data_IF_714768434522
#
_entry.id   IF_714768434522
#
_cell.length_a   1.000
_cell.length_b   1.000
_cell.length_c   1.000
_cell.angle_alpha   90.00
_cell.angle_beta   90.00
_cell.angle_gamma   90.00
#
_symmetry.space_group_name_H-M   'P 1'
#
loop_
_entity.id
_entity.type
_entity.pdbx_description
1 polymer ?
#
# COMPACT_ATOMS: atom_id res chain seq x y z
N UNK A 1 8.34 15.36 -14.28
CA UNK A 1 8.64 14.62 -13.24
C UNK A 1 7.88 13.49 -13.54
N UNK A 2 8.08 12.37 -12.65
CA UNK A 2 7.71 10.96 -12.85
C UNK A 2 7.25 10.33 -11.49
N UNK A 3 6.13 10.14 -11.34
CA UNK A 3 5.62 10.19 -9.96
C UNK A 3 5.44 8.70 -9.64
N UNK A 4 5.69 8.29 -8.25
CA UNK A 4 5.64 6.91 -8.17
C UNK A 4 4.55 6.08 -8.62
N UNK A 5 3.15 6.62 -8.60
CA UNK A 5 1.98 6.20 -9.49
C UNK A 5 1.89 6.07 -10.44
N UNK A 6 2.59 7.50 -11.11
CA UNK A 6 2.81 6.94 -12.71
C UNK A 6 3.51 5.83 -12.45
N UNK A 7 5.49 5.43 -12.41
CA UNK A 7 6.21 4.50 -12.43
C UNK A 7 5.67 3.13 -12.32
N UNK A 8 4.79 3.36 -11.07
CA UNK A 8 4.34 1.85 -11.06
C UNK A 8 3.03 1.07 -11.82
N UNK A 9 2.01 2.74 -12.47
CA UNK A 9 1.38 2.29 -13.27
C UNK A 9 1.40 1.91 -14.61
N UNK A 10 2.58 2.08 -14.88
CA UNK A 10 3.74 2.00 -16.27
C UNK A 10 4.17 0.51 -16.26
N UNK A 11 4.57 -0.12 -15.38
CA UNK A 11 4.86 -1.35 -14.67
C UNK A 11 3.71 -2.44 -14.25
N UNK A 12 2.75 -1.88 -14.09
CA UNK A 12 1.53 -2.72 -14.46
C UNK A 12 0.84 -3.31 -15.44
N UNK A 13 1.09 -1.81 -16.60
CA UNK A 13 0.42 -2.14 -17.66
C UNK A 13 1.05 -2.81 -18.57
N UNK A 14 2.47 -2.92 -18.07
CA UNK A 14 3.25 -3.89 -19.29
C UNK A 14 3.59 -4.77 -18.37
N UNK A 15 3.49 -5.75 -17.45
CA UNK A 15 3.47 -6.71 -16.54
C UNK A 15 3.73 -7.75 -17.18
N UNK A 16 2.95 -8.18 -18.58
CA UNK A 16 3.49 -9.12 -19.37
C UNK A 16 4.77 -9.00 -20.16
N UNK A 17 4.79 -7.98 -21.04
CA UNK A 17 5.68 -7.23 -21.74
C UNK A 17 7.06 -6.41 -21.08
N UNK A 18 7.92 -7.71 -20.91
CA UNK A 18 9.10 -7.25 -20.52
C UNK A 18 9.90 -6.00 -20.81
N UNK A 19 10.25 -6.24 -22.71
CA UNK A 19 11.13 -5.82 -23.63
C UNK A 19 10.35 -3.91 -23.53
N UNK A 20 9.16 -3.68 -23.37
CA UNK A 20 8.61 -2.19 -23.07
C UNK A 20 8.57 -2.31 -21.39
N UNK A 21 8.45 -3.10 -21.07
CA UNK A 21 8.90 -2.36 -19.42
C UNK A 21 10.40 -1.94 -18.87
N UNK A 22 11.14 -2.71 -19.54
CA UNK A 22 12.57 -2.26 -19.38
C UNK A 22 13.08 -0.94 -20.13
N UNK A 23 12.50 -1.03 -21.52
CA UNK A 23 12.73 0.36 -22.47
C UNK A 23 12.34 1.60 -21.58
N UNK A 24 10.82 1.19 -21.03
CA UNK A 24 10.04 2.93 -21.68
C UNK A 24 10.09 3.22 -19.36
N UNK A 25 10.44 1.99 -19.18
CA UNK A 25 10.44 2.14 -17.03
C UNK A 25 11.19 3.67 -16.76
N UNK A 26 10.59 4.40 -16.26
CA UNK A 26 11.18 5.51 -15.42
C UNK A 26 11.16 5.57 -13.84
N UNK A 27 12.42 5.59 -13.90
CA UNK A 27 12.24 6.38 -12.07
C UNK A 27 11.88 7.19 -11.57
N UNK A 28 11.08 7.21 -10.43
CA UNK A 28 10.18 8.28 -9.75
C UNK A 28 10.83 9.31 -9.53
N UNK A 29 10.69 10.88 -9.35
CA UNK A 29 11.48 11.10 -9.05
C UNK A 29 11.90 11.40 -7.30
N UNK A 30 13.09 11.82 -7.00
CA UNK A 30 13.51 11.58 -5.70
C UNK A 30 12.43 12.49 -4.56
N UNK A 31 11.51 12.43 -3.59
CA UNK A 31 10.87 12.97 -2.95
C UNK A 31 10.67 12.30 -1.54
N UNK A 32 10.61 12.94 -0.61
CA UNK A 32 9.97 12.71 0.84
C UNK A 32 9.12 11.53 0.65
N UNK A 33 9.23 10.24 0.53
CA UNK A 33 8.24 9.27 0.49
C UNK A 33 7.85 8.59 1.25
N UNK A 34 6.74 8.06 2.01
CA UNK A 34 6.63 7.16 3.37
C UNK A 34 4.93 6.11 2.59
N UNK A 35 5.41 4.87 1.97
CA UNK A 35 4.58 4.23 1.60
C UNK A 35 3.45 3.60 2.12
N UNK A 36 3.32 3.89 3.46
CA UNK A 36 2.28 3.58 4.33
C UNK A 36 0.90 5.08 4.03
N UNK A 37 1.64 5.97 4.20
CA UNK A 37 0.80 7.12 4.39
C UNK A 37 0.69 7.96 2.67
N UNK A 38 1.48 7.83 1.82
CA UNK A 38 1.23 8.04 0.56
C UNK A 38 0.58 7.43 -0.09
N UNK A 39 1.02 6.51 -0.20
CA UNK A 39 0.59 5.09 -1.05
C UNK A 39 -0.93 4.23 -1.00
N UNK A 40 -0.04 3.91 0.27
CA UNK A 40 -1.46 3.12 1.00
C UNK A 40 -2.81 3.86 1.28
N UNK A 41 -2.66 4.48 2.49
CA UNK A 41 -3.71 5.43 2.94
C UNK A 41 -3.92 6.79 1.64
N UNK A 42 -3.44 7.37 1.36
CA UNK A 42 -3.73 8.28 0.43
C UNK A 42 -4.16 7.80 -1.14
N UNK A 43 -3.40 7.18 -1.70
CA UNK A 43 -3.85 6.26 -2.48
C UNK A 43 -4.69 4.93 -3.19
N UNK A 44 -4.81 4.44 -1.98
CA UNK A 44 -5.21 3.04 -2.03
C UNK A 44 -6.83 3.61 -0.63
N UNK A 45 -6.90 4.04 0.06
CA UNK A 45 -7.78 3.75 1.37
C UNK A 45 -8.45 5.22 1.21
N UNK A 46 -8.11 6.44 0.25
CA UNK A 46 -8.45 7.12 0.54
C UNK A 46 -9.31 7.53 -1.18
N UNK A 47 -9.24 6.85 -2.27
CA UNK A 47 -9.46 6.37 -3.06
C UNK A 47 -10.90 5.98 -3.60
N UNK A 48 -11.81 6.02 -4.20
CA UNK A 48 -12.79 6.15 -4.16
C UNK A 48 -13.48 4.56 -4.68
N UNK A 49 -12.67 4.47 -5.88
CA UNK A 49 -12.50 2.98 -6.92
C UNK A 49 -11.38 1.73 -5.89
N UNK A 50 -10.64 2.14 -5.13
CA UNK A 50 -10.12 0.84 -4.00
C UNK A 50 -10.18 1.11 -2.33
N UNK A 51 -11.17 2.13 -2.03
CA UNK A 51 -11.15 2.09 -0.72
C UNK A 51 -11.80 1.25 -0.05
N UNK A 52 -13.14 0.73 -0.45
CA UNK A 52 -14.08 -0.56 -0.34
C UNK A 52 -13.49 -1.93 -0.93
N UNK A 53 -12.74 -1.82 -1.56
CA UNK A 53 -12.50 -3.17 -2.14
C UNK A 53 -11.71 -3.92 -1.01
N UNK A 54 -12.15 -5.16 -0.92
CA UNK A 54 -10.91 -6.04 -0.52
C UNK A 54 -9.31 -5.77 -0.34
N UNK A 55 -8.65 -5.93 0.66
CA UNK A 55 -6.97 -5.32 0.49
C UNK A 55 -6.54 -6.56 1.12
N UNK A 56 -7.26 -7.26 2.35
CA UNK A 56 -6.64 -8.70 2.98
C UNK A 56 -8.12 -9.44 3.17
N UNK A 57 -7.37 -10.72 2.39
CA UNK A 57 -8.29 -11.59 3.16
C UNK A 57 -7.53 -12.95 3.57
N UNK A 58 -8.11 -12.88 4.91
CA UNK A 58 -7.49 -14.13 5.41
C UNK A 58 -8.76 -15.70 5.47
N UNK A 59 -8.13 -16.68 4.80
CA UNK A 59 -9.07 -17.91 5.20
C UNK A 59 -8.75 -18.80 6.02
N UNK A 60 -9.51 -19.46 6.99
CA UNK A 60 -9.12 -20.33 7.45
C UNK A 60 -10.07 -21.39 7.24
N UNK A 61 -9.54 -22.10 6.51
CA UNK A 61 -10.30 -23.62 6.28
C UNK A 61 -10.51 -24.50 7.46
N UNK A 62 -10.13 -24.95 8.42
CA UNK A 62 -10.45 -25.44 9.22
C UNK A 62 -12.05 -25.13 10.23
N UNK A 63 -11.83 -24.05 10.14
CA UNK A 63 -12.99 -23.42 11.15
C UNK A 63 -14.55 -22.89 9.81
N UNK A 64 -14.03 -23.09 8.10
CA UNK A 64 -14.64 -22.90 7.42
C UNK A 64 -14.46 -21.06 7.52
N UNK A 65 -14.21 -20.23 8.07
CA UNK A 65 -14.03 -18.83 7.89
C UNK A 65 -13.26 -18.21 7.56
N UNK A 66 -14.26 -16.72 7.51
CA UNK A 66 -13.44 -15.91 6.01
C UNK A 66 -13.59 -14.75 6.56
N UNK A 67 -12.18 -14.16 7.37
CA UNK A 67 -11.69 -12.67 7.21
C UNK A 67 -11.64 -11.56 6.12
N UNK A 68 -12.68 -10.59 5.56
CA UNK A 68 -12.18 -9.73 4.61
C UNK A 68 -11.94 -8.19 4.96
N UNK A 69 -11.14 -7.49 5.25
CA UNK A 69 -10.85 -6.53 5.15
C UNK A 69 -10.57 -5.42 3.78
N UNK A 70 -11.37 -3.75 4.23
CA UNK A 70 -11.02 -3.21 3.05
C UNK A 70 -9.68 -2.31 3.25
N UNK A 71 -9.17 -1.80 2.11
CA UNK A 71 -8.44 -0.71 2.47
C UNK A 71 -8.64 0.57 2.66
N UNK A 72 -9.56 0.84 3.44
CA UNK A 72 -10.17 1.85 4.37
C UNK A 72 -9.94 1.31 5.84
N UNK A 73 -10.73 -0.23 5.87
CA UNK A 73 -10.51 -0.81 7.35
C UNK A 73 -9.34 -1.25 7.75
N UNK A 74 -8.01 -1.62 6.73
CA UNK A 74 -6.82 -1.83 7.20
C UNK A 74 -5.79 -0.34 7.63
N UNK A 75 -6.19 0.59 6.96
CA UNK A 75 -5.57 2.04 6.83
C UNK A 75 -6.36 2.38 8.24
N UNK A 76 -7.39 2.23 9.00
CA UNK A 76 -7.32 3.05 10.18
C UNK A 76 -7.18 2.10 11.50
N UNK A 77 -7.21 0.67 11.07
CA UNK A 77 -6.71 -0.26 12.02
C UNK A 77 -4.99 -0.15 12.38
N UNK A 78 -4.32 -0.26 10.67
CA UNK A 78 -3.04 0.15 11.21
C UNK A 78 -2.73 1.90 11.89
N UNK A 79 -2.87 2.22 11.65
CA UNK A 79 -3.34 3.94 12.28
C UNK A 79 -3.17 3.71 13.85
N UNK A 80 -4.40 2.97 14.30
CA UNK A 80 -4.30 2.87 15.92
C UNK A 80 -2.86 2.04 16.39
N UNK A 81 -2.50 1.64 15.75
CA UNK A 81 -1.44 0.30 16.17
C UNK A 81 -0.06 1.33 16.35
N UNK A 82 -0.16 2.04 14.97
CA UNK A 82 1.28 2.95 14.71
C UNK A 82 0.76 4.56 15.61
N UNK A 83 0.10 4.87 16.55
CA UNK A 83 -0.47 5.58 17.27
C UNK A 83 -0.18 5.34 18.80
N UNK A 84 -0.78 3.99 18.96
CA UNK A 84 -0.41 2.98 20.11
C UNK A 84 1.37 3.23 20.24
N UNK A 85 1.98 2.61 19.45
CA UNK A 85 3.21 2.15 19.18
C UNK A 85 4.20 3.48 19.52
N UNK A 86 4.07 4.45 18.99
CA UNK A 86 4.27 6.20 19.06
C UNK A 86 4.17 6.23 20.79
N UNK A 87 3.15 6.29 21.29
CA UNK A 87 2.80 6.25 22.42
C UNK A 87 3.31 5.67 23.83
N UNK A 88 3.81 4.50 23.16
CA UNK A 88 4.60 3.68 23.95
C UNK A 88 6.13 4.24 23.64
N UNK A 89 6.54 5.25 23.21
CA UNK A 89 7.73 5.66 22.81
C UNK A 89 8.61 5.56 21.89
N UNK A 90 8.24 4.66 20.82
CA UNK A 90 9.12 4.07 19.26
C UNK A 90 9.36 5.83 18.74
N UNK A 91 10.23 5.67 18.24
CA UNK A 91 10.48 6.11 16.87
C UNK A 91 11.20 6.22 15.87
N UNK A 92 11.19 6.56 14.70
CA UNK A 92 11.72 6.17 13.59
C UNK A 92 13.53 5.43 13.90
N UNK A 93 13.42 3.93 13.34
CA UNK A 93 14.60 3.41 13.27
C UNK A 93 14.61 2.87 14.53
N UNK A 94 13.77 2.32 15.26
CA UNK A 94 13.70 1.37 16.89
C UNK A 94 13.01 0.17 15.85
N UNK A 95 13.63 -0.78 16.53
CA UNK A 95 13.39 -2.63 16.14
C UNK A 95 11.93 -2.76 16.75
N UNK A 96 10.77 -3.43 16.48
CA UNK A 96 9.94 -4.14 16.96
C UNK A 96 10.48 -5.81 16.76
#
# INVERSE_FOLDING_TARGET
>A
MTTFQEARAFLLQHRTDYGTAVKGFRWPDPVPFNWALDWFDAGLAGNAESRDRPALWIVDAAQDRQTKLSFAALSRRSNQVANFLRAQGLKRGDHL
#
